data_IF_648338298567
#
_entry.id   IF_648338298567
#
_cell.length_a   1.000
_cell.length_b   1.000
_cell.length_c   1.000
_cell.angle_alpha   90.00
_cell.angle_beta   90.00
_cell.angle_gamma   90.00
#
_symmetry.space_group_name_H-M   'P 1'
#
loop_
_entity.id
_entity.type
_entity.pdbx_description
1 polymer ?
#
# COMPACT_ATOMS: atom_id res chain seq x y z
N UNK A 1 4.82 -2.32 -12.73
CA UNK A 1 5.39 -3.67 -11.75
C UNK A 1 5.12 -3.71 -10.40
N UNK A 2 4.39 -5.11 -9.99
CA UNK A 2 4.03 -5.31 -8.67
C UNK A 2 5.01 -5.94 -8.18
N UNK A 3 4.86 -6.41 -6.46
CA UNK A 3 5.59 -7.02 -5.92
C UNK A 3 4.70 -8.36 -4.83
N UNK A 4 4.60 -9.24 -4.91
CA UNK A 4 4.51 -9.83 -3.54
C UNK A 4 4.71 -9.27 -2.38
N UNK A 5 3.51 -9.79 -1.53
CA UNK A 5 4.21 -10.02 0.08
C UNK A 5 5.65 -10.98 0.40
N UNK A 6 5.99 -12.07 -0.19
CA UNK A 6 7.42 -12.41 0.40
C UNK A 6 8.52 -11.69 -0.37
N UNK A 7 8.31 -10.64 -1.39
CA UNK A 7 9.14 -10.18 -1.87
C UNK A 7 9.22 -8.72 -1.06
N UNK A 8 7.92 -8.09 -0.45
CA UNK A 8 8.02 -7.26 0.42
C UNK A 8 8.54 -7.14 1.68
N UNK A 9 8.56 -8.57 2.11
CA UNK A 9 9.26 -8.76 3.50
C UNK A 9 10.34 -8.59 3.72
N UNK A 10 11.05 -9.26 1.98
CA UNK A 10 12.24 -9.63 2.25
C UNK A 10 13.08 -7.56 2.09
N UNK A 11 12.45 -7.16 1.18
CA UNK A 11 12.88 -5.65 0.79
C UNK A 11 13.18 -4.96 2.07
N UNK A 12 12.01 -5.12 3.02
CA UNK A 12 11.74 -4.32 4.16
C UNK A 12 12.95 -4.85 5.15
N UNK A 13 13.09 -6.16 5.40
CA UNK A 13 13.80 -7.00 6.22
C UNK A 13 15.75 -6.87 6.02
N UNK A 14 15.51 -6.60 4.39
CA UNK A 14 17.19 -6.18 4.35
C UNK A 14 18.05 -5.24 4.65
N UNK A 15 16.97 -4.25 4.78
CA UNK A 15 17.01 -2.63 4.86
C UNK A 15 17.64 -1.82 3.87
N UNK A 16 17.65 -2.57 2.51
CA UNK A 16 18.11 -2.25 1.38
C UNK A 16 18.40 -0.70 1.18
N UNK A 17 19.00 0.23 1.58
CA UNK A 17 19.45 1.65 1.46
C UNK A 17 18.34 2.44 0.38
N UNK A 18 19.00 1.69 -0.82
CA UNK A 18 18.32 2.28 -2.08
C UNK A 18 17.22 2.37 -2.06
N UNK A 19 16.11 1.14 -1.73
CA UNK A 19 14.93 1.07 -1.69
C UNK A 19 14.40 2.20 -0.74
N UNK A 20 14.80 2.09 0.38
CA UNK A 20 14.56 2.71 1.95
C UNK A 20 14.73 4.47 1.52
N UNK A 21 16.06 4.70 0.87
CA UNK A 21 16.07 5.86 0.16
C UNK A 21 15.18 6.69 -0.77
N UNK A 22 14.96 5.81 -1.72
CA UNK A 22 13.86 6.39 -2.84
C UNK A 22 12.20 6.39 -2.10
N UNK A 23 11.70 5.26 -1.90
CA UNK A 23 10.63 5.40 -1.33
C UNK A 23 9.92 6.49 -0.14
N UNK A 24 10.99 6.76 0.59
CA UNK A 24 11.11 7.47 1.92
C UNK A 24 11.06 8.92 1.11
N UNK A 25 11.50 9.51 0.24
CA UNK A 25 11.59 10.39 -0.35
C UNK A 25 10.60 10.87 -1.08
N UNK A 26 9.72 10.02 -1.76
CA UNK A 26 8.40 10.71 -2.31
C UNK A 26 6.91 10.19 -1.12
N UNK A 27 6.02 10.84 -1.51
CA UNK A 27 4.98 10.90 -0.77
C UNK A 27 4.37 9.96 -2.41
N UNK A 28 2.79 9.62 -2.32
CA UNK A 28 2.21 8.99 -3.18
C UNK A 28 1.18 8.25 -3.17
N UNK A 29 0.45 7.48 -4.52
CA UNK A 29 -0.86 6.54 -4.57
C UNK A 29 -0.01 4.94 -4.23
N UNK A 30 -0.80 3.71 -4.08
CA UNK A 30 -0.55 2.58 -3.95
C UNK A 30 -1.50 1.98 -3.96
N UNK A 31 -1.47 0.56 -4.88
CA UNK A 31 -2.73 -0.02 -4.85
C UNK A 31 -2.27 -1.47 -4.49
N UNK A 32 -2.98 -2.39 -3.48
CA UNK A 32 -2.85 -3.48 -3.48
C UNK A 32 -3.90 -4.29 -4.37
N UNK A 33 -3.14 -5.87 -4.71
CA UNK A 33 -4.43 -6.44 -5.73
C UNK A 33 -4.43 -7.66 -4.71
N UNK A 34 -5.50 -8.45 -4.08
CA UNK A 34 -5.46 -9.68 -3.60
C UNK A 34 -6.07 -10.78 -4.67
N UNK A 35 -5.08 -11.29 -5.64
CA UNK A 35 -5.02 -11.69 -6.84
C UNK A 35 -5.81 -13.22 -6.81
N UNK A 36 -6.44 -13.79 -5.03
CA UNK A 36 -7.18 -14.70 -4.97
C UNK A 36 -9.00 -14.31 -5.23
N UNK A 37 -9.23 -12.62 -4.91
CA UNK A 37 -10.22 -12.07 -5.00
C UNK A 37 -10.74 -11.21 -6.17
N UNK A 38 -9.54 -10.91 -6.64
CA UNK A 38 -9.27 -9.79 -7.54
C UNK A 38 -9.77 -8.38 -6.58
N UNK A 39 -10.23 -8.73 -5.72
CA UNK A 39 -9.99 -6.88 -4.87
C UNK A 39 -9.29 -6.20 -4.57
N UNK A 40 -9.12 -4.92 -4.64
CA UNK A 40 -8.25 -3.44 -4.69
C UNK A 40 -8.65 -2.82 -3.77
N UNK A 41 -7.44 -2.53 -2.98
CA UNK A 41 -7.16 -1.23 -2.25
C UNK A 41 -6.14 -0.42 -2.97
N UNK A 42 -7.09 1.03 -2.97
CA UNK A 42 -5.93 1.88 -3.14
C UNK A 42 -5.97 2.92 -1.54
N UNK A 43 -4.87 3.30 -1.64
CA UNK A 43 -4.32 4.14 -0.51
C UNK A 43 -3.30 5.09 -0.81
N UNK A 44 -3.00 6.07 0.15
CA UNK A 44 -2.32 7.16 -0.36
C UNK A 44 -0.72 6.87 0.71
N UNK A 45 0.43 7.57 0.58
CA UNK A 45 1.36 7.68 1.73
C UNK A 45 1.71 9.16 1.36
N UNK A 46 0.72 9.91 2.58
CA UNK A 46 1.69 11.65 2.62
C UNK A 46 2.18 11.46 3.61
N UNK A 47 2.20 10.93 5.02
CA UNK A 47 2.86 10.97 6.31
C UNK A 47 4.44 11.27 6.01
N UNK A 48 5.64 11.13 6.96
CA UNK A 48 6.67 11.46 6.67
C UNK A 48 7.93 10.61 6.34
N UNK A 49 7.89 9.12 6.03
CA UNK A 49 8.33 8.40 6.16
C UNK A 49 7.93 7.67 4.27
N UNK A 50 7.06 8.69 3.76
CA UNK A 50 6.31 8.21 2.60
C UNK A 50 6.00 6.60 2.35
N UNK A 51 6.24 6.50 1.19
CA UNK A 51 5.87 5.06 0.42
C UNK A 51 6.81 3.58 1.35
N UNK A 52 7.51 4.18 1.90
CA UNK A 52 8.48 3.34 2.95
C UNK A 52 7.91 2.93 3.66
N UNK A 53 7.23 3.93 4.85
CA UNK A 53 6.65 3.66 5.60
C UNK A 53 5.39 3.03 5.67
N UNK A 54 4.59 2.75 4.71
CA UNK A 54 3.68 2.12 4.39
C UNK A 54 3.97 0.36 3.92
N UNK A 55 4.72 0.40 3.03
CA UNK A 55 5.50 -0.96 2.84
C UNK A 55 5.63 -1.54 4.71
N UNK A 56 6.04 -1.18 5.21
CA UNK A 56 7.44 -1.44 6.83
C UNK A 56 5.86 -1.69 7.71
N UNK A 57 4.53 -1.07 7.12
CA UNK A 57 3.52 -1.07 8.15
C UNK A 57 3.05 -2.31 7.57
N UNK A 58 2.56 -2.67 6.03
CA UNK A 58 2.40 -3.89 5.52
C UNK A 58 3.15 -5.05 6.00
N UNK A 59 4.82 -5.41 5.51
CA UNK A 59 5.22 -5.67 6.41
C UNK A 59 5.26 -6.51 7.57
N UNK A 60 5.13 -5.43 8.93
CA UNK A 60 5.36 -5.98 9.90
C UNK A 60 3.78 -6.69 10.47
N UNK A 61 2.68 -5.72 10.02
CA UNK A 61 1.31 -6.35 10.47
C UNK A 61 0.33 -6.89 8.94
N UNK A 62 0.90 -7.31 8.35
CA UNK A 62 0.31 -8.14 6.95
C UNK A 62 -0.74 -7.35 6.78
N UNK A 63 -1.79 -6.67 7.19
CA UNK A 63 -3.04 -5.73 7.14
C UNK A 63 -2.77 -3.89 6.53
N UNK A 64 -1.57 -3.83 7.24
CA UNK A 64 -1.39 -2.36 7.23
C UNK A 64 -2.37 -1.10 7.98
N UNK A 65 -2.73 -1.83 8.78
CA UNK A 65 -4.14 -1.54 9.96
C UNK A 65 -4.97 -1.04 8.86
N UNK A 66 -5.85 -1.61 7.52
CA UNK A 66 -6.84 -1.39 6.80
C UNK A 66 -7.33 -2.35 7.20
N UNK A 67 -8.77 -1.59 7.64
CA UNK A 67 -9.88 -2.34 8.53
C UNK A 67 -10.41 -3.69 7.57
N UNK A 68 -10.78 -3.41 6.43
CA UNK A 68 -11.35 -4.78 5.43
C UNK A 68 -10.27 -5.78 5.21
N UNK A 69 -8.28 -5.41 5.68
CA UNK A 69 -7.50 -6.32 5.21
C UNK A 69 -7.91 -7.01 6.88
N UNK A 70 -7.82 -6.28 7.73
CA UNK A 70 -7.87 -6.65 9.31
C UNK A 70 -9.60 -7.54 9.44
N UNK A 71 -10.51 -7.62 8.78
CA UNK A 71 -11.37 -8.54 8.86
C UNK A 71 -11.11 -9.49 7.93
N UNK A 72 -10.72 -9.51 6.88
CA UNK A 72 -10.07 -10.63 5.61
C UNK A 72 -8.92 -11.54 6.49
N UNK A 73 -8.48 -11.31 7.18
CA UNK A 73 -6.71 -11.95 7.13
C UNK A 73 -6.89 -11.87 9.00
N UNK A 74 -7.64 -11.40 9.56
CA UNK A 74 -7.47 -11.28 11.11
C UNK A 74 -6.45 -10.36 11.52
N UNK A 75 -6.04 -10.38 12.91
CA UNK A 75 -5.22 -9.17 13.62
C UNK A 75 -3.37 -10.27 13.43
N UNK A 76 -3.70 -11.65 13.47
CA UNK A 76 -2.63 -12.15 13.03
C UNK A 76 -2.26 -12.63 11.64
N UNK A 77 -0.92 -12.40 10.98
CA UNK A 77 -0.40 -13.04 9.70
C UNK A 77 -1.07 -14.37 9.67
N UNK A 78 -1.60 -14.33 8.43
CA UNK A 78 -2.07 -15.50 7.49
C UNK A 78 -0.94 -15.63 6.07
N UNK A 79 -1.79 -16.89 6.23
CA UNK A 79 -0.70 -17.42 4.43
C UNK A 79 -1.97 -16.85 3.43
N UNK A 80 -2.98 -16.25 3.65
CA UNK A 80 -3.79 -15.38 2.42
C UNK A 80 -3.38 -14.41 2.48
N UNK A 81 -2.49 -13.44 2.89
CA UNK A 81 -1.48 -12.59 2.23
C UNK A 81 -0.63 -12.51 1.52
N UNK A 82 -0.35 -14.08 1.37
CA UNK A 82 0.58 -13.98 -0.09
C UNK A 82 0.23 -14.01 -0.76
N UNK A 83 -1.60 -13.65 -1.22
CA UNK A 83 -1.95 -13.43 -2.65
C UNK A 83 -2.07 -11.85 -2.73
N UNK A 84 -1.31 -10.87 -1.62
CA UNK A 84 -1.41 -10.10 -2.09
C UNK A 84 -0.18 -9.39 -2.83
N UNK A 85 -0.86 -8.62 -3.85
CA UNK A 85 0.32 -7.38 -4.76
C UNK A 85 0.20 -6.21 -4.18
N UNK A 86 1.67 -5.88 -4.25
CA UNK A 86 1.81 -4.50 -3.90
C UNK A 86 2.67 -3.47 -5.38
N UNK A 87 1.89 -2.41 -5.47
CA UNK A 87 1.89 -1.65 -6.56
C UNK A 87 1.97 0.03 -6.13
N UNK A 88 2.90 0.79 -6.51
CA UNK A 88 2.82 2.61 -6.68
C UNK A 88 2.11 2.49 -8.22
N UNK A 89 0.72 3.27 -8.26
CA UNK A 89 -0.07 3.88 -9.30
C UNK A 89 0.76 5.19 -9.33
N UNK A 90 0.94 6.00 -8.27
CA UNK A 90 1.47 7.15 -9.05
C UNK A 90 2.31 8.07 -7.68
N UNK A 91 3.61 8.26 -8.43
CA UNK A 91 4.49 9.10 -7.27
C UNK A 91 4.08 10.65 -7.07
N UNK A 92 4.72 11.19 -6.21
CA UNK A 92 4.34 12.50 -6.05
C UNK A 92 5.14 13.36 -5.31
N UNK A 93 5.50 14.19 -5.69
CA UNK A 93 6.66 15.40 -4.85
C UNK A 93 5.95 15.30 -3.26
N UNK A 94 7.56 15.25 -2.09
CA UNK A 94 7.32 15.32 -0.61
C UNK A 94 6.46 16.61 -0.54
N UNK A 95 6.68 17.58 -0.88
CA UNK A 95 5.97 19.21 -1.46
C UNK A 95 4.59 19.22 -1.44
N UNK A 96 3.99 17.87 -2.06
CA UNK A 96 2.52 18.41 -2.34
C UNK A 96 1.89 18.28 -1.37
N UNK A 97 0.75 19.12 -1.55
CA UNK A 97 -0.58 19.44 -0.67
C UNK A 97 -0.93 18.22 -0.49
N UNK A 98 -1.54 17.82 0.68
CA UNK A 98 -2.15 16.75 1.18
C UNK A 98 -3.76 16.69 0.90
N UNK A 99 -4.33 17.77 0.29
CA UNK A 99 -5.54 18.33 -0.84
C UNK A 99 -5.27 17.86 -1.94
N UNK A 100 -3.89 17.51 -2.49
CA UNK A 100 -3.55 17.05 -4.12
C UNK A 100 -3.78 15.54 -3.61
N UNK A 101 -3.03 15.03 -3.03
CA UNK A 101 -2.68 13.82 -2.75
C UNK A 101 -3.96 13.38 -2.40
N UNK A 102 -4.56 13.55 -1.73
CA UNK A 102 -6.66 13.22 -1.25
C UNK A 102 -7.44 13.05 -2.99
N UNK A 103 -6.92 14.18 -3.71
CA UNK A 103 -7.45 14.37 -4.99
C UNK A 103 -7.40 12.71 -5.75
N UNK A 104 -5.87 12.44 -5.72
CA UNK A 104 -5.51 11.34 -6.72
C UNK A 104 -5.59 10.56 -5.84
N UNK A 105 -6.13 9.87 -5.05
CA UNK A 105 -6.41 8.70 -3.86
C UNK A 105 -7.95 8.42 -4.29
N UNK A 106 -8.63 9.71 -4.33
CA UNK A 106 -9.90 9.81 -4.64
C UNK A 106 -10.46 9.65 -5.79
N UNK A 107 -9.76 9.89 -6.90
CA UNK A 107 -9.45 9.94 -8.39
C UNK A 107 -9.08 8.12 -8.95
N UNK A 108 -8.41 7.56 -8.06
CA UNK A 108 -7.65 5.78 -8.38
C UNK A 108 -9.18 5.09 -7.84
N UNK A 109 -9.38 5.51 -6.69
CA UNK A 109 -10.15 4.73 -5.78
C UNK A 109 -11.67 4.70 -6.63
N UNK A 110 -12.11 5.80 -7.12
CA UNK A 110 -13.15 5.85 -8.36
C UNK A 110 -12.90 5.41 -9.75
N UNK A 111 -11.97 5.44 -10.37
CA UNK A 111 -11.79 4.94 -11.70
C UNK A 111 -11.06 3.07 -11.52
N UNK A 112 -10.53 2.48 -10.67
CA UNK A 112 -10.45 1.34 -10.29
C UNK A 112 -11.58 0.77 -9.50
N UNK A 113 -12.58 1.34 -9.05
CA UNK A 113 -13.83 0.65 -7.91
C UNK A 113 -13.42 0.06 -6.88
N UNK A 114 -12.48 0.81 -6.13
CA UNK A 114 -11.59 -0.29 -5.27
C UNK A 114 -12.50 -0.06 -3.93
N UNK A 115 -13.30 1.01 -3.99
CA UNK A 115 -14.99 0.51 -2.53
C UNK A 115 -15.45 -0.36 -3.13
N UNK A 116 -15.85 -0.91 -3.86
CA UNK A 116 -16.21 -2.35 -4.07
C UNK A 116 -14.99 -3.55 -3.65
N UNK A 117 -14.26 -3.13 -3.25
CA UNK A 117 -13.61 -4.20 -2.53
C UNK A 117 -12.68 -3.70 -0.93
N UNK A 118 -11.55 -3.43 -0.95
CA UNK A 118 -10.89 -3.10 0.27
C UNK A 118 -10.99 -1.83 0.52
N UNK A 119 -11.64 -1.09 0.22
CA UNK A 119 -11.62 0.63 0.72
C UNK A 119 -12.40 0.72 1.10
N UNK A 120 -13.06 0.83 2.14
CA UNK A 120 -14.21 0.88 3.53
C UNK A 120 -14.94 2.52 3.69
N UNK A 121 -14.02 3.46 3.16
CA UNK A 121 -14.09 4.81 2.94
C UNK A 121 -14.31 5.82 2.12
#
# INVERSE_FOLDING_TARGET
MDIDKGTLDRIVASGNNSWRAALSSVKGIYLLTDSKTGLLYVGKADGDAGIWGRWCQYSSTGHGWNKALVQEFGIKATDRQRDLRFSILEVMDRRSQESQIDKRESHWKRILMSRNGYNRN
#
